data_IF_759262522336
#
_entry.id   IF_759262522336
#
_cell.length_a   1.000
_cell.length_b   1.000
_cell.length_c   1.000
_cell.angle_alpha   90.00
_cell.angle_beta   90.00
_cell.angle_gamma   90.00
#
_symmetry.space_group_name_H-M   'P 1'
#
loop_
_entity.id
_entity.type
_entity.pdbx_description
1 polymer ?
#
# COMPACT_ATOMS: atom_id res chain seq x y z
N UNK A 1 -21.73 -0.94 4.17
CA UNK A 1 -20.97 0.56 2.85
C UNK A 1 -19.68 -0.20 2.56
N UNK A 2 -18.93 -1.21 3.27
CA UNK A 2 -17.52 -1.34 2.31
C UNK A 2 -17.78 -2.42 1.38
N UNK A 3 -18.75 -3.50 1.37
CA UNK A 3 -18.53 -4.40 0.73
C UNK A 3 -18.90 -4.06 -0.95
N UNK A 4 -19.44 -2.66 -1.59
CA UNK A 4 -20.23 -2.43 -2.42
C UNK A 4 -18.66 -1.55 -3.15
N UNK A 5 -17.53 -1.29 -3.00
CA UNK A 5 -16.77 -0.63 -3.53
C UNK A 5 -15.43 -1.72 -4.10
N UNK A 6 -15.58 -3.28 -3.80
CA UNK A 6 -14.83 -4.14 -4.61
C UNK A 6 -15.33 -4.32 -6.14
N UNK A 7 -15.88 -3.55 -6.94
CA UNK A 7 -15.88 -3.36 -8.32
C UNK A 7 -15.98 -1.98 -8.60
N UNK A 8 -15.07 -1.17 -8.08
CA UNK A 8 -14.93 0.25 -8.29
C UNK A 8 -13.40 0.23 -8.64
N UNK A 9 -12.88 0.88 -9.61
CA UNK A 9 -11.28 1.17 -9.93
C UNK A 9 -10.89 2.55 -9.75
N UNK A 10 -12.14 3.28 -9.06
CA UNK A 10 -11.83 4.88 -8.62
C UNK A 10 -12.50 5.04 -8.21
N UNK A 11 -12.40 5.79 -6.94
CA UNK A 11 -13.36 6.81 -5.85
C UNK A 11 -13.26 8.36 -5.85
N UNK A 12 -13.86 8.47 -6.02
CA UNK A 12 -13.74 10.23 -5.65
C UNK A 12 -14.33 10.76 -4.17
N UNK A 13 -13.81 11.34 -3.51
CA UNK A 13 -13.89 11.98 -2.31
C UNK A 13 -14.35 13.78 -2.32
N UNK A 14 -15.55 14.03 -1.90
CA UNK A 14 -16.22 15.42 -1.96
C UNK A 14 -15.60 16.06 -0.80
N UNK A 15 -14.80 17.17 -1.08
CA UNK A 15 -14.66 18.23 0.39
C UNK A 15 -15.52 18.19 1.62
N UNK A 16 -16.47 18.62 1.33
CA UNK A 16 -17.87 18.23 1.89
C UNK A 16 -18.00 17.24 3.09
N UNK A 17 -17.47 16.24 2.54
CA UNK A 17 -17.81 15.10 3.40
C UNK A 17 -16.60 14.57 4.19
N UNK A 18 -15.86 15.06 4.58
CA UNK A 18 -14.52 14.93 4.98
C UNK A 18 -14.68 14.22 6.18
N UNK A 19 -15.62 14.22 7.21
CA UNK A 19 -15.73 13.36 8.49
C UNK A 19 -15.81 11.86 8.27
N UNK A 20 -16.34 11.21 6.92
CA UNK A 20 -16.42 10.42 6.65
C UNK A 20 -15.31 9.84 5.67
N UNK A 21 -14.59 10.96 4.94
CA UNK A 21 -13.27 10.30 4.27
C UNK A 21 -12.37 9.57 5.72
N UNK A 22 -12.31 10.08 5.99
CA UNK A 22 -10.64 9.14 6.70
C UNK A 22 -10.84 7.54 7.16
N UNK A 23 -12.63 7.58 7.46
CA UNK A 23 -12.46 5.96 7.70
C UNK A 23 -12.35 5.50 6.64
N UNK A 24 -13.41 6.34 5.27
CA UNK A 24 -13.81 5.53 3.90
C UNK A 24 -12.17 5.13 3.44
N UNK A 25 -10.86 6.15 3.37
CA UNK A 25 -9.56 5.60 3.23
C UNK A 25 -8.93 4.86 4.25
N UNK A 26 -8.99 4.12 5.17
CA UNK A 26 -8.29 3.81 6.03
C UNK A 26 -8.88 2.13 5.61
N UNK A 27 -10.03 1.92 5.08
CA UNK A 27 -10.55 0.90 4.56
C UNK A 27 -10.06 0.41 3.17
N UNK A 28 -9.97 1.28 2.31
CA UNK A 28 -9.43 1.79 0.96
C UNK A 28 -8.19 1.66 0.41
N UNK A 29 -7.12 1.98 2.06
CA UNK A 29 -5.39 2.12 1.49
C UNK A 29 -4.92 0.76 1.05
N UNK A 30 -5.49 -0.72 0.47
CA UNK A 30 -5.12 -1.97 -0.02
C UNK A 30 -5.64 -2.23 -1.19
N UNK A 31 -6.83 -1.89 -1.41
CA UNK A 31 -7.63 -2.21 -2.64
C UNK A 31 -7.53 -1.63 -3.97
N UNK A 32 -7.42 -2.14 -5.09
CA UNK A 32 -7.21 -1.30 -6.39
C UNK A 32 -7.76 -0.52 -6.75
N UNK A 33 -7.69 0.34 -6.15
CA UNK A 33 -9.03 1.53 -6.03
C UNK A 33 -8.10 2.96 -6.11
N UNK A 34 -8.19 3.65 -7.12
CA UNK A 34 -7.73 5.05 -7.39
C UNK A 34 -8.54 5.94 -6.50
N UNK A 35 -7.90 6.57 -5.45
CA UNK A 35 -8.40 7.01 -4.33
C UNK A 35 -8.33 8.71 -4.72
N UNK A 36 -9.32 9.42 -5.44
CA UNK A 36 -9.21 11.38 -5.89
C UNK A 36 -10.12 11.72 -4.57
N UNK A 37 -9.36 13.02 -4.42
CA UNK A 37 -10.04 14.09 -3.62
C UNK A 37 -10.20 15.50 -4.46
N UNK A 38 -10.68 16.48 -3.43
CA UNK A 38 -10.24 17.86 -3.80
C UNK A 38 -10.28 18.87 -2.64
N UNK A 39 -9.96 17.87 -1.25
CA UNK A 39 -9.30 18.65 -0.49
C UNK A 39 -7.75 18.58 -0.06
N UNK A 40 -7.75 19.71 0.42
CA UNK A 40 -6.18 20.31 0.96
C UNK A 40 -6.18 18.89 1.81
N UNK A 41 -6.50 18.34 3.01
CA UNK A 41 -5.85 17.74 3.81
C UNK A 41 -6.48 16.29 3.10
N UNK A 42 -6.72 15.72 1.84
CA UNK A 42 -6.57 14.89 1.51
C UNK A 42 -5.94 13.41 1.26
N UNK A 43 -4.21 13.91 0.03
CA UNK A 43 -3.09 13.66 0.83
C UNK A 43 -3.02 13.12 1.66
N UNK A 44 -2.75 14.34 2.80
CA UNK A 44 -2.39 13.63 4.21
C UNK A 44 -2.84 12.32 4.88
N UNK A 45 -4.33 12.47 4.88
CA UNK A 45 -5.13 11.29 4.99
C UNK A 45 -4.93 10.24 4.58
N UNK A 46 -4.26 10.20 3.32
CA UNK A 46 -4.16 8.86 2.53
C UNK A 46 -4.63 8.22 1.44
N UNK A 47 -4.99 9.79 0.73
CA UNK A 47 -5.65 9.92 -0.75
C UNK A 47 -4.21 10.19 -1.57
N UNK A 48 -4.85 9.47 -2.50
CA UNK A 48 -3.54 9.00 -3.83
C UNK A 48 -3.42 10.58 -4.67
N UNK A 49 -4.80 10.94 -5.25
CA UNK A 49 -4.62 12.20 -6.30
C UNK A 49 -5.82 13.36 -5.72
N UNK A 50 -5.00 14.57 -5.59
CA UNK A 50 -5.87 15.48 -5.14
C UNK A 50 -5.85 16.84 -6.42
N UNK A 51 -7.34 16.85 -6.95
CA UNK A 51 -7.74 17.97 -7.38
C UNK A 51 -7.69 19.08 -7.02
N UNK A 52 -6.85 20.39 -7.77
CA UNK A 52 -6.96 21.26 -7.17
C UNK A 52 -7.20 22.47 -8.51
N UNK A 53 -7.76 23.79 -7.89
CA UNK A 53 -8.23 24.81 -9.02
C UNK A 53 -6.94 25.44 -8.64
N UNK A 54 -6.09 25.97 -9.77
CA UNK A 54 -4.89 26.85 -9.96
C UNK A 54 -5.33 27.78 -10.97
N UNK A 55 -4.93 29.09 -10.97
CA UNK A 55 -5.22 30.34 -11.55
C UNK A 55 -6.71 29.81 -13.31
N UNK A 56 -7.35 29.43 -12.51
CA UNK A 56 -9.18 28.62 -13.57
C UNK A 56 -8.82 27.17 -13.96
N UNK A 57 -7.34 26.53 -13.99
CA UNK A 57 -7.19 25.33 -14.28
C UNK A 57 -7.43 24.27 -13.37
N UNK A 58 -7.51 23.34 -13.70
CA UNK A 58 -7.52 21.81 -13.18
C UNK A 58 -6.33 21.84 -12.81
N UNK A 59 -5.47 21.40 -12.08
CA UNK A 59 -4.27 20.49 -11.77
C UNK A 59 -4.44 19.73 -10.61
N UNK A 60 -3.58 18.81 -10.53
CA UNK A 60 -3.34 17.82 -9.23
C UNK A 60 -2.27 17.42 -9.07
N UNK A 61 -2.28 17.04 -8.04
CA UNK A 61 -1.16 16.54 -6.65
C UNK A 61 -1.27 15.14 -6.66
N UNK A 62 -0.14 15.01 -6.17
CA UNK A 62 -0.05 13.17 -6.35
C UNK A 62 0.80 13.19 -4.86
N UNK A 63 0.31 11.83 -4.53
CA UNK A 63 1.05 11.05 -3.01
C UNK A 63 1.60 10.02 -3.51
N UNK A 64 2.92 10.07 -3.64
CA UNK A 64 3.58 8.62 -4.73
C UNK A 64 4.12 7.60 -3.35
N UNK A 65 3.72 8.05 -2.55
CA UNK A 65 4.03 7.12 -0.94
C UNK A 65 2.68 6.06 -1.15
N UNK A 66 1.59 6.75 -1.22
CA UNK A 66 0.42 6.32 -1.91
C UNK A 66 -0.27 5.43 -3.23
N UNK A 67 0.81 5.72 -3.83
CA UNK A 67 0.52 5.22 -5.26
C UNK A 67 0.94 3.66 -5.30
N UNK A 68 2.34 3.56 -4.32
CA UNK A 68 3.20 2.56 -4.49
C UNK A 68 2.74 1.56 -2.94
N UNK A 69 1.86 2.25 -2.24
CA UNK A 69 0.92 1.14 -1.65
C UNK A 69 -0.13 0.62 -2.16
N UNK A 70 -0.48 1.27 -3.92
CA UNK A 70 -1.98 0.96 -4.32
C UNK A 70 -0.75 -0.36 -5.50
N UNK A 71 -2.06 -1.23 -6.24
CA UNK A 71 -1.56 -2.03 -6.74
C UNK A 71 -1.69 -1.61 -8.47
N UNK A 72 -1.60 0.05 -8.47
CA UNK A 72 -1.90 0.88 -9.83
C UNK A 72 -0.87 1.26 -10.01
N UNK A 73 -0.82 0.81 -11.69
CA UNK A 73 0.70 1.17 -12.51
C UNK A 73 0.46 2.69 -13.62
N UNK A 74 1.10 3.74 -12.84
CA UNK A 74 0.82 4.48 -13.79
C UNK A 74 2.20 4.75 -14.38
N UNK A 75 2.18 5.58 -15.86
CA UNK A 75 2.88 5.87 -16.41
C UNK A 75 4.03 6.97 -16.40
N UNK A 76 5.17 7.06 -16.54
CA UNK A 76 6.29 8.19 -16.11
C UNK A 76 5.54 9.13 -16.53
N UNK A 77 4.91 9.40 -17.67
CA UNK A 77 3.64 10.54 -18.08
C UNK A 77 2.91 11.13 -17.63
N UNK A 78 2.08 10.22 -16.93
CA UNK A 78 0.85 10.47 -16.12
C UNK A 78 1.54 11.40 -14.73
N UNK A 79 2.63 10.33 -14.40
CA UNK A 79 3.29 11.35 -13.19
C UNK A 79 4.51 12.49 -13.70
N UNK A 80 4.58 12.86 -14.73
CA UNK A 80 5.46 14.47 -14.88
C UNK A 80 4.02 15.10 -15.61
N UNK A 81 3.15 15.36 -15.26
CA UNK A 81 1.89 15.85 -15.24
C UNK A 81 1.53 16.41 -14.27
N UNK A 82 2.09 16.01 -13.43
CA UNK A 82 1.46 16.64 -12.05
C UNK A 82 2.25 17.82 -11.01
N UNK A 83 1.74 18.74 -10.68
CA UNK A 83 2.07 19.90 -10.01
C UNK A 83 3.09 19.40 -8.67
N UNK A 84 4.40 19.21 -8.86
CA UNK A 84 5.73 19.31 -8.27
C UNK A 84 5.45 19.99 -7.48
N UNK A 85 4.23 20.13 -6.48
CA UNK A 85 4.75 20.99 -4.87
C UNK A 85 4.19 19.99 -3.64
N UNK A 86 4.73 18.73 -3.83
CA UNK A 86 5.12 18.43 -1.95
C UNK A 86 6.40 19.32 -1.70
N UNK A 87 6.54 19.92 -0.52
CA UNK A 87 6.78 20.92 -0.13
C UNK A 87 7.83 20.22 0.66
N UNK A 88 9.12 20.76 0.70
CA UNK A 88 10.42 19.42 0.85
C UNK A 88 10.32 20.06 2.21
N UNK A 89 9.54 19.44 2.85
CA UNK A 89 9.79 18.60 4.23
C UNK A 89 10.54 17.25 3.61
N UNK A 90 11.81 17.61 4.78
CA UNK A 90 13.04 16.43 4.66
C UNK A 90 12.33 15.24 5.48
N UNK A 91 11.75 14.85 4.63
CA UNK A 91 11.15 12.88 5.00
C UNK A 91 11.72 12.30 3.43
N UNK A 92 13.42 11.54 3.77
CA UNK A 92 14.07 10.76 2.61
C UNK A 92 13.10 9.73 3.33
N UNK A 93 11.92 9.53 2.83
CA UNK A 93 11.10 8.11 2.33
C UNK A 93 12.26 7.31 1.48
N UNK A 94 13.09 6.50 2.06
CA UNK A 94 14.00 5.56 1.85
C UNK A 94 12.82 4.55 0.76
N UNK A 95 13.69 4.80 -0.48
CA UNK A 95 12.73 3.62 -1.70
C UNK A 95 12.47 2.41 -0.39
N UNK A 96 11.87 1.21 -1.35
CA UNK A 96 11.32 0.02 -0.71
C UNK A 96 13.24 -0.91 -0.16
N UNK A 97 13.18 -1.42 1.09
CA UNK A 97 14.47 -1.82 0.55
C UNK A 97 14.57 -3.08 -0.06
N UNK A 98 15.77 -2.98 -0.52
CA UNK A 98 16.40 -4.29 -1.13
C UNK A 98 16.71 -5.47 -0.66
N UNK A 99 15.98 -6.33 -0.76
CA UNK A 99 15.49 -7.66 -0.21
C UNK A 99 16.94 -8.42 -0.58
N UNK A 100 17.79 -8.80 0.29
CA UNK A 100 18.55 -9.57 0.50
C UNK A 100 18.72 -11.66 0.13
N UNK A 101 17.74 -11.59 1.30
CA UNK A 101 17.62 -12.62 1.36
C UNK A 101 16.02 -13.25 1.61
N UNK A 102 15.47 -13.99 0.58
CA UNK A 102 13.97 -14.12 0.35
C UNK A 102 13.39 -15.50 0.38
N UNK A 103 12.52 -16.01 1.65
CA UNK A 103 12.28 -17.43 1.92
C UNK A 103 10.67 -17.10 1.47
N UNK A 104 10.33 -18.40 0.73
CA UNK A 104 9.05 -18.06 0.13
C UNK A 104 7.91 -18.87 1.13
N UNK A 105 6.59 -18.42 1.48
CA UNK A 105 6.39 -19.13 1.96
C UNK A 105 5.65 -20.84 2.29
N UNK A 106 5.54 -21.22 2.76
CA UNK A 106 5.00 -22.67 3.18
C UNK A 106 3.73 -22.40 2.87
N UNK A 107 2.86 -23.67 2.02
CA UNK A 107 1.63 -23.63 1.57
C UNK A 107 1.09 -24.57 2.83
N UNK A 108 0.17 -24.64 3.96
CA UNK A 108 0.05 -24.92 4.52
C UNK A 108 -1.00 -26.09 3.86
N UNK A 109 -0.55 -28.02 4.68
CA UNK A 109 -1.67 -28.72 3.73
C UNK A 109 -3.14 -28.50 3.78
N UNK A 110 -3.75 -28.05 5.21
CA UNK A 110 -5.35 -28.15 4.95
C UNK A 110 -5.28 -26.85 4.45
N UNK A 111 -4.66 -25.60 4.08
CA UNK A 111 -5.31 -24.93 2.87
C UNK A 111 -4.91 -25.31 1.58
N UNK A 112 -4.13 -26.54 1.19
CA UNK A 112 -4.15 -27.25 -0.19
C UNK A 112 -5.60 -28.14 0.21
N UNK A 113 -5.73 -28.53 0.99
CA UNK A 113 -6.90 -29.71 1.25
C UNK A 113 -8.49 -28.74 0.51
N UNK A 114 -8.64 -27.79 1.14
CA UNK A 114 -9.78 -26.81 1.69
C UNK A 114 -9.17 -25.98 0.23
N UNK A 115 -8.37 -26.01 -1.18
CA UNK A 115 -8.25 -25.21 -2.17
C UNK A 115 -8.11 -24.32 -1.84
N UNK A 116 -7.71 -23.77 -0.78
CA UNK A 116 -7.64 -22.06 0.05
C UNK A 116 -6.76 -21.60 -1.28
N UNK A 117 -7.23 -20.44 -2.28
CA UNK A 117 -6.05 -19.57 -2.52
C UNK A 117 -6.32 -18.15 -2.00
N UNK A 118 -5.70 -17.12 -2.69
CA UNK A 118 -5.59 -16.02 -2.09
C UNK A 118 -4.35 -14.96 -2.11
N UNK A 119 -4.69 -13.77 -1.99
CA UNK A 119 -3.47 -12.67 -2.07
C UNK A 119 -3.42 -12.26 -0.31
N UNK A 120 -2.48 -12.02 0.28
CA UNK A 120 -2.37 -11.78 1.58
C UNK A 120 -1.13 -10.92 1.41
N UNK A 121 -1.63 -9.86 2.77
CA UNK A 121 -0.67 -8.90 2.47
C UNK A 121 -0.43 -8.18 4.17
N UNK A 122 0.91 -8.26 4.58
CA UNK A 122 1.38 -7.78 5.52
C UNK A 122 2.33 -6.42 5.63
N UNK A 123 2.15 -5.69 6.69
CA UNK A 123 3.69 -5.21 7.03
C UNK A 123 4.50 -5.63 7.58
N UNK A 124 6.10 -5.28 7.25
CA UNK A 124 7.26 -5.92 8.35
C UNK A 124 7.95 -4.49 8.82
N UNK A 125 7.74 -4.54 9.85
CA UNK A 125 8.87 -3.64 10.68
C UNK A 125 10.28 -4.25 10.31
N UNK A 126 11.58 -3.74 9.28
CA UNK A 126 12.32 -3.95 9.60
C UNK A 126 13.71 -3.16 9.96
N UNK A 127 14.64 -3.82 10.88
CA UNK A 127 15.33 -3.30 11.61
C UNK A 127 16.58 -2.02 10.95
N UNK A 128 17.17 -2.00 11.38
CA UNK A 128 18.70 -1.11 10.68
C UNK A 128 19.77 -1.68 10.29
N UNK A 129 19.35 -2.92 10.73
CA UNK A 129 20.56 -4.02 10.66
C UNK A 129 19.81 -5.18 9.28
N UNK A 130 18.56 -4.66 8.84
CA UNK A 130 18.08 -5.77 7.96
C UNK A 130 17.07 -6.30 8.23
N UNK A 131 17.13 -6.91 9.26
CA UNK A 131 15.98 -8.08 10.22
C UNK A 131 14.72 -7.48 10.22
N UNK A 132 14.04 -8.90 9.94
CA UNK A 132 12.31 -8.23 10.27
C UNK A 132 12.09 -8.86 11.53
N UNK A 133 11.51 -7.44 12.38
CA UNK A 133 11.28 -6.72 13.81
C UNK A 133 10.10 -7.38 14.20
N UNK A 134 8.80 -6.97 13.35
CA UNK A 134 7.52 -6.86 13.64
C UNK A 134 7.33 -7.08 12.18
N UNK A 135 5.70 -8.13 12.58
CA UNK A 135 5.31 -8.27 10.90
C UNK A 135 3.34 -7.98 11.73
N UNK A 136 2.92 -7.49 10.97
CA UNK A 136 1.86 -6.96 11.00
C UNK A 136 0.89 -7.51 9.84
N UNK A 137 -0.36 -8.47 10.10
CA UNK A 137 -1.29 -8.53 9.19
C UNK A 137 -2.48 -7.66 8.54
N UNK A 138 -2.12 -7.48 7.35
CA UNK A 138 -2.88 -6.33 7.05
C UNK A 138 -4.33 -6.97 6.44
N UNK A 139 -4.16 -8.20 5.85
CA UNK A 139 -5.24 -8.71 4.48
C UNK A 139 -5.09 -9.85 4.83
N UNK A 140 -5.79 -10.83 3.87
CA UNK A 140 -5.67 -12.60 3.31
C UNK A 140 -6.37 -13.15 4.55
N UNK A 141 -6.68 -14.53 3.44
CA UNK A 141 -6.88 -15.37 4.52
C UNK A 141 -6.52 -15.85 5.93
N UNK A 142 -6.66 -15.83 6.95
CA UNK A 142 -5.83 -16.43 8.39
C UNK A 142 -4.79 -16.99 8.55
N UNK A 143 -5.55 -18.43 7.87
CA UNK A 143 -4.34 -19.58 7.33
C UNK A 143 -3.22 -19.30 6.41
N UNK A 144 -3.34 -18.31 5.37
CA UNK A 144 -2.31 -18.39 4.75
C UNK A 144 -1.86 -16.64 5.29
N UNK A 145 -2.54 -16.41 5.96
CA UNK A 145 -1.08 -14.79 6.57
C UNK A 145 -0.44 -15.54 7.55
N UNK A 146 -0.76 -16.02 8.04
CA UNK A 146 0.28 -16.85 9.51
C UNK A 146 1.40 -17.53 8.77
N UNK A 147 1.14 -18.36 7.77
CA UNK A 147 2.34 -18.98 6.54
C UNK A 147 2.80 -17.69 6.21
N UNK A 148 2.85 -16.68 5.63
CA UNK A 148 3.33 -15.82 4.76
C UNK A 148 3.95 -14.95 5.88
N UNK A 149 3.23 -14.17 6.79
CA UNK A 149 4.26 -13.90 8.36
C UNK A 149 5.28 -14.79 8.52
N UNK A 150 5.48 -16.32 9.26
CA UNK A 150 6.60 -17.44 9.16
C UNK A 150 7.33 -16.95 8.41
N UNK A 151 7.28 -17.06 7.16
CA UNK A 151 8.12 -16.50 5.77
C UNK A 151 9.17 -15.15 6.11
N UNK A 152 8.18 -13.99 6.33
CA UNK A 152 8.65 -12.75 6.05
C UNK A 152 9.48 -12.83 7.34
N UNK A 153 9.12 -13.36 8.70
CA UNK A 153 10.10 -12.96 9.36
C UNK A 153 11.49 -13.53 9.49
N UNK A 154 11.64 -14.16 8.55
CA UNK A 154 12.94 -15.11 8.35
C UNK A 154 13.90 -14.22 7.06
N UNK A 155 12.81 -13.01 6.50
CA UNK A 155 13.96 -12.66 5.60
C UNK A 155 14.93 -11.11 5.78
N UNK A 156 15.84 -11.15 5.11
CA UNK A 156 16.76 -10.32 5.38
C UNK A 156 16.71 -9.22 4.52
N UNK A 157 16.48 -7.98 4.43
CA UNK A 157 16.55 -6.83 3.63
C UNK A 157 18.16 -5.98 4.08
N UNK A 158 18.65 -5.00 3.28
CA UNK A 158 19.50 -4.28 2.74
C UNK A 158 19.86 -3.47 4.25
N UNK A 159 20.53 -3.27 4.85
CA UNK A 159 20.76 -2.48 6.26
C UNK A 159 20.70 -0.98 5.88
N UNK A 160 20.43 -0.30 6.94
CA UNK A 160 19.89 1.26 6.70
C UNK A 160 20.14 2.12 8.22
N UNK A 161 20.57 3.12 7.85
CA UNK A 161 20.67 4.12 8.90
C UNK A 161 19.58 4.14 9.87
N UNK A 162 18.17 3.99 9.58
CA UNK A 162 17.08 3.84 10.15
C UNK A 162 16.28 2.54 10.20
N UNK A 163 15.06 2.35 10.88
CA UNK A 163 14.52 1.47 10.71
C UNK A 163 12.86 1.75 9.48
N UNK A 164 12.70 0.81 8.77
CA UNK A 164 11.40 1.03 7.89
C UNK A 164 10.63 -0.06 7.59
N UNK A 165 9.24 0.82 7.36
CA UNK A 165 8.17 -0.02 7.57
C UNK A 165 7.98 -1.08 6.15
N UNK A 166 8.01 -1.94 5.79
CA UNK A 166 8.11 -2.90 4.29
C UNK A 166 6.65 -3.33 3.96
N UNK A 167 6.34 -2.73 2.91
CA UNK A 167 4.62 -3.73 2.76
C UNK A 167 5.32 -5.15 1.68
N UNK A 168 4.56 -6.21 2.20
CA UNK A 168 4.77 -7.21 1.42
C UNK A 168 3.66 -7.83 1.20
N UNK A 169 3.34 -8.22 -0.18
CA UNK A 169 2.39 -8.94 -0.72
C UNK A 169 2.74 -10.61 -1.36
N UNK A 170 1.99 -11.14 -0.47
CA UNK A 170 2.06 -12.86 -1.80
C UNK A 170 0.44 -13.31 -2.29
N UNK A 171 0.89 -13.85 -3.21
CA UNK A 171 -0.42 -14.70 -3.82
C UNK A 171 -0.16 -16.50 -3.56
N UNK A 172 -1.03 -17.20 -3.16
CA UNK A 172 -1.06 -18.15 -3.05
C UNK A 172 -2.10 -18.73 -4.06
N UNK A 173 -1.37 -19.69 -5.17
CA UNK A 173 -1.59 -20.53 -5.52
C UNK A 173 -1.58 -21.46 -6.02
N UNK A 174 -1.95 -22.56 -6.71
CA UNK A 174 -1.44 -23.65 -7.34
C UNK A 174 -0.38 -24.67 -7.55
N UNK A 175 0.83 -23.52 -8.43
CA UNK A 175 1.47 -23.10 -8.72
C UNK A 175 2.89 -23.23 -7.96
N UNK A 176 2.68 -22.50 -6.32
CA UNK A 176 3.82 -22.08 -5.80
C UNK A 176 3.40 -22.93 -4.08
#
# INVERSE_FOLDING_TARGET
MGDDLACCQMVFFRGSERKNTSVALASLDYANVLLIGEDSAFLRAGGMINLVLDKGKVRFEIAHDALDRSNIHFSSKFLSLAKANYESSNQQAEGPRQLRVKISPEYPTIARQMKLKGAVQLEALVGRDGTVKEVKVLGGHPLLADALARAVKQWKYQPAAKDSTELVRYSFGPEN
#
